data_IF_358291163140
#
_entry.id   IF_358291163140
#
_cell.length_a   1.000
_cell.length_b   1.000
_cell.length_c   1.000
_cell.angle_alpha   90.00
_cell.angle_beta   90.00
_cell.angle_gamma   90.00
#
_symmetry.space_group_name_H-M   'P 1'
#
loop_
_entity.id
_entity.type
_entity.pdbx_description
1 polymer ?
#
# COMPACT_ATOMS: atom_id res chain seq x y z
N UNK A 1 -41.42 15.38 -41.48
CA UNK A 1 -41.52 15.30 -39.77
C UNK A 1 -40.55 13.67 -39.51
N UNK A 2 -38.95 14.54 -39.34
CA UNK A 2 -38.54 14.71 -38.27
C UNK A 2 -38.62 13.97 -37.25
N UNK A 3 -37.63 13.44 -36.70
CA UNK A 3 -36.74 12.76 -35.44
C UNK A 3 -38.11 11.83 -34.27
N UNK A 4 -37.15 10.38 -34.20
CA UNK A 4 -37.49 10.47 -33.02
C UNK A 4 -35.82 8.84 -33.05
N UNK A 5 -34.64 9.37 -33.73
CA UNK A 5 -33.19 8.88 -32.99
C UNK A 5 -33.68 8.84 -31.51
N UNK A 6 -34.21 7.81 -31.04
CA UNK A 6 -33.60 7.42 -29.31
C UNK A 6 -32.32 6.97 -29.18
N UNK A 7 -32.04 9.09 -28.51
CA UNK A 7 -31.14 8.77 -27.66
C UNK A 7 -31.16 8.19 -26.25
N UNK A 8 -30.27 7.32 -26.53
CA UNK A 8 -29.53 6.44 -25.35
C UNK A 8 -28.78 8.01 -24.40
N UNK A 9 -29.35 8.15 -23.30
CA UNK A 9 -28.88 8.90 -22.35
C UNK A 9 -27.73 8.85 -22.16
N UNK A 10 -26.29 9.73 -22.92
CA UNK A 10 -25.15 10.41 -22.01
C UNK A 10 -25.44 9.75 -20.76
N UNK A 11 -24.60 8.21 -20.44
CA UNK A 11 -23.75 8.57 -19.32
C UNK A 11 -22.87 8.24 -19.58
N UNK A 12 -22.37 9.89 -20.13
CA UNK A 12 -21.07 10.28 -20.17
C UNK A 12 -20.07 10.34 -18.45
N UNK A 13 -19.85 9.17 -18.42
CA UNK A 13 -19.40 8.71 -17.34
C UNK A 13 -17.98 10.01 -17.77
N UNK A 14 -17.36 10.97 -16.95
CA UNK A 14 -16.78 12.08 -17.23
C UNK A 14 -15.65 11.74 -17.83
N UNK A 15 -15.40 11.78 -18.85
CA UNK A 15 -13.83 11.11 -19.55
C UNK A 15 -13.16 12.38 -19.93
N UNK A 16 -12.01 12.43 -18.75
CA UNK A 16 -11.27 13.28 -18.65
C UNK A 16 -9.81 12.68 -18.83
N UNK A 17 -9.73 11.05 -19.07
CA UNK A 17 -8.63 10.47 -18.45
C UNK A 17 -8.00 10.03 -19.65
N UNK A 18 -8.37 10.25 -20.68
CA UNK A 18 -7.09 9.49 -22.21
C UNK A 18 -5.43 10.31 -21.68
N UNK A 19 -5.41 11.17 -21.51
CA UNK A 19 -3.70 11.68 -21.27
C UNK A 19 -3.61 12.06 -20.05
N UNK A 20 -4.06 12.13 -19.19
CA UNK A 20 -3.94 12.23 -17.70
C UNK A 20 -3.84 11.37 -16.44
N UNK A 21 -4.47 10.28 -16.95
CA UNK A 21 -4.14 9.02 -15.90
C UNK A 21 -2.91 8.75 -15.33
N UNK A 22 -1.62 8.71 -15.77
CA UNK A 22 -0.51 8.71 -15.68
C UNK A 22 0.00 9.64 -14.37
N UNK A 23 -0.08 10.88 -14.95
CA UNK A 23 0.32 11.89 -14.14
C UNK A 23 -0.65 11.86 -12.56
N UNK A 24 -1.81 11.63 -12.42
CA UNK A 24 -2.68 11.20 -11.61
C UNK A 24 -2.30 10.13 -10.74
N UNK A 25 -2.04 8.73 -11.04
CA UNK A 25 -1.25 7.81 -10.95
C UNK A 25 0.18 8.22 -9.96
N UNK A 26 1.39 9.05 -10.54
CA UNK A 26 2.55 9.72 -10.08
C UNK A 26 2.22 10.70 -9.11
N UNK A 27 1.26 11.47 -8.98
CA UNK A 27 0.95 12.22 -7.72
C UNK A 27 -0.02 10.86 -6.78
N UNK A 28 -0.44 10.38 -6.85
CA UNK A 28 -0.97 9.41 -6.45
C UNK A 28 0.26 8.78 -5.63
N UNK A 29 1.10 8.26 -5.95
CA UNK A 29 2.41 7.64 -5.83
C UNK A 29 2.84 8.32 -5.08
N UNK A 30 3.15 9.81 -4.97
CA UNK A 30 4.04 11.06 -4.42
C UNK A 30 3.41 10.92 -2.91
N UNK A 31 2.10 10.89 -3.25
CA UNK A 31 1.49 11.15 -1.65
C UNK A 31 1.48 10.21 -0.31
N UNK A 32 1.53 9.15 -1.70
CA UNK A 32 1.72 7.46 -0.31
C UNK A 32 2.74 7.73 -0.18
N UNK A 33 3.99 7.80 -0.93
CA UNK A 33 5.44 7.99 -0.70
C UNK A 33 5.65 8.77 0.84
N UNK A 34 4.74 9.96 0.86
CA UNK A 34 5.00 11.08 1.99
C UNK A 34 4.69 10.66 2.57
N UNK A 35 3.19 9.95 2.73
CA UNK A 35 2.91 9.08 4.10
C UNK A 35 3.71 8.16 4.89
N UNK A 36 4.30 7.64 4.03
CA UNK A 36 4.87 6.47 4.36
C UNK A 36 6.38 6.63 4.49
N UNK A 37 6.83 7.94 4.65
CA UNK A 37 7.95 8.34 4.83
C UNK A 37 8.66 7.96 6.18
N UNK A 38 7.82 8.27 7.12
CA UNK A 38 8.12 7.89 8.81
C UNK A 38 8.38 6.46 8.56
N UNK A 39 7.51 5.46 8.77
CA UNK A 39 7.11 4.71 8.98
C UNK A 39 8.16 3.50 8.17
N UNK A 40 8.25 3.96 6.53
CA UNK A 40 9.84 3.66 5.72
C UNK A 40 11.11 3.64 6.89
N UNK A 41 11.21 5.02 7.19
CA UNK A 41 12.23 4.77 7.74
C UNK A 41 12.73 4.29 9.19
N UNK A 42 11.81 4.30 9.95
CA UNK A 42 11.55 3.36 11.28
C UNK A 42 11.66 2.09 10.65
N UNK A 43 10.81 1.32 9.77
CA UNK A 43 11.27 0.04 9.29
C UNK A 43 12.74 -0.30 8.97
N UNK A 44 13.33 0.53 8.08
CA UNK A 44 14.61 0.87 7.52
C UNK A 44 15.97 0.77 8.96
N UNK A 45 15.27 1.67 9.72
CA UNK A 45 16.36 1.75 11.19
C UNK A 45 16.22 0.37 11.77
N UNK A 46 14.88 -0.71 11.89
CA UNK A 46 15.03 -1.18 12.76
C UNK A 46 15.76 -2.43 11.79
N UNK A 47 16.04 -2.90 10.35
CA UNK A 47 16.28 -4.10 9.84
C UNK A 47 17.59 -3.30 9.94
N UNK A 48 18.27 -2.78 10.06
CA UNK A 48 19.45 -2.49 10.29
C UNK A 48 19.95 -2.38 11.64
N UNK A 49 19.95 -2.02 12.54
CA UNK A 49 20.04 -2.20 13.95
C UNK A 49 19.34 -3.39 14.98
N UNK A 50 19.67 -4.62 14.65
CA UNK A 50 19.25 -5.68 15.67
C UNK A 50 19.24 -5.53 16.74
N UNK A 51 20.30 -4.38 17.56
CA UNK A 51 20.52 -4.27 19.28
C UNK A 51 18.96 -3.52 19.28
N UNK A 52 18.12 -2.79 18.54
CA UNK A 52 16.77 -2.05 18.89
C UNK A 52 15.97 -3.59 19.22
N UNK A 53 16.07 -4.82 18.60
CA UNK A 53 15.35 -5.71 19.34
C UNK A 53 14.95 -5.41 21.15
N UNK A 54 15.69 -4.98 21.54
CA UNK A 54 15.32 -4.60 23.42
C UNK A 54 14.20 -3.71 23.39
N UNK A 55 14.08 -2.83 22.63
CA UNK A 55 12.92 -1.71 22.70
C UNK A 55 11.70 -2.55 22.62
N UNK A 56 11.78 -3.55 22.63
CA UNK A 56 10.68 -4.81 22.25
C UNK A 56 10.42 -5.42 23.28
N UNK A 57 10.92 -5.38 24.25
CA UNK A 57 11.35 -6.18 25.55
C UNK A 57 9.99 -6.92 26.15
N UNK A 58 10.25 -8.09 26.60
CA UNK A 58 8.56 -9.20 26.73
C UNK A 58 8.18 -9.96 25.83
N UNK A 59 8.30 -9.08 24.34
CA UNK A 59 7.80 -9.99 23.45
C UNK A 59 8.23 -10.31 22.18
N UNK A 60 9.82 -9.70 21.68
CA UNK A 60 10.21 -10.27 20.76
C UNK A 60 11.55 -10.58 21.25
N UNK A 61 11.77 -10.47 22.79
CA UNK A 61 13.21 -10.97 23.35
C UNK A 61 13.47 -12.46 23.09
N UNK A 62 12.21 -13.35 22.52
CA UNK A 62 12.40 -14.60 22.14
C UNK A 62 12.85 -15.27 20.56
N UNK A 63 12.08 -14.36 20.15
CA UNK A 63 12.66 -14.00 18.26
C UNK A 63 14.04 -14.14 18.15
N UNK A 64 14.69 -14.51 17.37
CA UNK A 64 15.92 -14.87 16.93
C UNK A 64 16.38 -13.50 16.02
N UNK A 65 17.46 -12.60 16.51
CA UNK A 65 17.93 -11.74 15.83
C UNK A 65 17.91 -11.82 14.25
N UNK A 66 17.85 -12.50 13.88
CA UNK A 66 17.59 -12.98 12.20
C UNK A 66 16.50 -12.85 11.68
N UNK A 67 15.59 -13.54 12.89
CA UNK A 67 13.83 -13.74 12.41
C UNK A 67 13.31 -11.84 12.19
N UNK A 68 14.23 -11.41 13.56
CA UNK A 68 13.89 -9.77 13.63
C UNK A 68 13.88 -8.50 12.78
N UNK A 69 15.26 -8.70 12.30
CA UNK A 69 16.10 -8.53 11.56
C UNK A 69 15.10 -8.48 9.60
N UNK A 70 14.65 -9.93 9.67
CA UNK A 70 13.99 -10.50 7.96
C UNK A 70 12.68 -9.79 8.55
N UNK A 71 11.83 -9.81 9.17
CA UNK A 71 10.79 -8.98 9.18
C UNK A 71 10.85 -7.58 9.33
N UNK A 72 11.79 -6.90 9.62
CA UNK A 72 12.34 -5.01 9.11
C UNK A 72 12.64 -4.97 7.99
N UNK A 73 13.59 -5.91 7.16
CA UNK A 73 13.36 -5.95 6.03
C UNK A 73 12.15 -6.23 5.02
N UNK A 74 11.42 -7.21 5.35
CA UNK A 74 10.23 -7.53 4.82
C UNK A 74 9.44 -6.11 4.91
N UNK A 75 9.08 -5.76 5.90
CA UNK A 75 8.51 -3.98 6.03
C UNK A 75 8.59 -3.43 5.54
N UNK A 76 10.29 -2.99 5.37
CA UNK A 76 10.55 -1.79 4.84
C UNK A 76 10.80 -1.97 2.67
N UNK A 77 10.35 -3.33 2.77
CA UNK A 77 10.28 -3.85 1.29
C UNK A 77 9.09 -3.29 0.29
N UNK A 78 7.72 -3.79 1.34
CA UNK A 78 6.99 -3.58 1.32
C UNK A 78 6.34 -2.42 1.27
N UNK A 79 6.44 -1.52 2.12
CA UNK A 79 6.68 0.24 2.15
C UNK A 79 7.42 0.62 1.25
N UNK A 80 8.38 0.60 0.84
CA UNK A 80 8.98 0.88 -0.28
C UNK A 80 8.10 0.70 -2.02
N UNK A 81 7.45 -0.39 -1.85
CA UNK A 81 6.68 -0.30 -3.19
C UNK A 81 5.49 0.09 -3.18
N UNK A 82 4.60 0.39 -1.84
CA UNK A 82 3.31 0.87 -2.02
C UNK A 82 3.08 1.82 -2.78
N UNK A 83 4.00 2.84 -2.74
CA UNK A 83 3.95 4.18 -3.84
C UNK A 83 3.87 3.99 -5.30
N UNK A 84 4.76 2.71 -5.51
CA UNK A 84 4.36 2.09 -6.86
C UNK A 84 3.29 1.30 -7.65
N UNK A 85 2.47 0.74 -6.12
CA UNK A 85 1.23 0.05 -6.19
C UNK A 85 0.53 0.74 -6.60
N UNK A 86 0.11 1.96 -5.42
CA UNK A 86 -0.62 2.87 -5.69
C UNK A 86 -1.22 3.80 -7.14
N UNK A 87 0.12 4.32 -7.17
CA UNK A 87 0.06 4.95 -8.34
C UNK A 87 0.21 4.44 -9.94
N UNK A 88 0.38 3.32 -10.11
CA UNK A 88 -0.09 2.10 -10.85
C UNK A 88 -1.29 1.64 -10.80
N UNK A 89 -2.10 1.70 -9.18
CA UNK A 89 -3.66 1.37 -9.73
C UNK A 89 -4.34 2.17 -9.99
N UNK A 90 -3.88 3.82 -9.77
CA UNK A 90 -4.71 4.93 -10.09
C UNK A 90 -4.53 5.34 -11.78
N UNK A 91 -3.46 4.86 -11.75
CA UNK A 91 -3.16 5.43 -13.17
C UNK A 91 -4.34 3.96 -14.29
N UNK A 92 -4.03 2.61 -13.94
CA UNK A 92 -4.17 1.97 -14.73
C UNK A 92 -5.38 0.59 -14.39
N UNK A 93 -6.02 1.03 -13.20
CA UNK A 93 -7.00 0.17 -12.89
C UNK A 93 -8.55 0.68 -13.33
N UNK A 94 -9.34 0.30 -13.55
CA UNK A 94 -10.61 0.17 -13.59
C UNK A 94 -11.32 0.18 -12.08
N UNK A 95 -12.40 0.90 -11.91
CA UNK A 95 -13.14 0.75 -10.38
C UNK A 95 -13.08 -0.37 -9.24
N UNK A 96 -13.07 -1.38 -10.55
CA UNK A 96 -13.39 -3.06 -9.70
C UNK A 96 -11.79 -3.41 -9.27
N UNK A 97 -11.49 -3.15 -10.62
CA UNK A 97 -9.32 -3.74 -10.01
C UNK A 97 -9.29 -2.64 -8.43
N UNK A 98 -9.75 -1.50 -8.85
CA UNK A 98 -8.94 -0.67 -7.46
C UNK A 98 -9.41 -0.89 -6.04
N UNK A 99 -11.01 -1.63 -6.52
CA UNK A 99 -11.45 -2.20 -5.27
C UNK A 99 -10.98 -3.49 -4.80
N UNK A 100 -10.56 -4.45 -5.53
CA UNK A 100 -9.58 -5.91 -5.19
C UNK A 100 -8.01 -5.03 -4.84
N UNK A 101 -7.24 -4.40 -5.14
CA UNK A 101 -6.02 -4.22 -5.08
C UNK A 101 -6.51 -3.39 -3.20
N UNK A 102 -7.62 -2.77 -2.93
CA UNK A 102 -8.27 -2.00 -1.95
C UNK A 102 -8.18 -3.42 -0.99
N UNK A 103 -9.00 -4.06 -1.37
CA UNK A 103 -8.98 -5.37 -0.49
C UNK A 103 -8.21 -5.95 -0.17
N UNK A 104 -7.14 -5.95 -1.07
CA UNK A 104 -5.57 -7.21 -0.54
C UNK A 104 -4.82 -6.32 -0.19
N UNK A 105 -4.55 -4.49 -0.07
CA UNK A 105 -4.22 -4.18 0.90
C UNK A 105 -4.02 -3.75 2.37
N UNK A 106 -5.73 -4.16 2.52
CA UNK A 106 -6.22 -4.52 3.88
C UNK A 106 -6.27 -5.70 4.03
N UNK A 107 -6.44 -6.94 3.53
CA UNK A 107 -5.88 -8.26 3.92
C UNK A 107 -4.53 -8.14 4.27
N UNK A 108 -4.05 -7.36 4.17
CA UNK A 108 -2.69 -7.32 4.22
C UNK A 108 -2.22 -6.69 5.30
N UNK A 109 -2.35 -6.01 5.59
CA UNK A 109 -2.55 -5.09 6.92
C UNK A 109 -3.06 -5.72 8.02
N UNK A 110 -4.26 -6.28 7.63
CA UNK A 110 -4.83 -7.43 8.86
C UNK A 110 -3.48 -8.64 9.01
N UNK A 111 -2.89 -9.13 8.08
CA UNK A 111 -2.07 -9.99 8.16
C UNK A 111 -0.81 -9.80 8.47
N UNK A 112 -0.19 -8.48 8.65
CA UNK A 112 0.81 -7.85 9.27
C UNK A 112 0.53 -7.42 10.97
N UNK A 113 -0.77 -7.12 10.67
CA UNK A 113 -1.34 -6.87 12.28
C UNK A 113 -1.36 -7.95 12.71
N UNK A 114 -1.77 -9.46 12.11
CA UNK A 114 -1.82 -10.94 12.74
C UNK A 114 -0.11 -11.24 12.98
N UNK A 115 0.56 -11.14 12.35
CA UNK A 115 1.98 -11.57 12.07
C UNK A 115 2.61 -10.78 13.20
N UNK A 116 2.27 -9.29 13.28
CA UNK A 116 2.24 -8.27 14.69
C UNK A 116 2.22 -8.70 15.82
N UNK A 117 0.68 -9.67 16.03
CA UNK A 117 -0.01 -9.81 17.40
C UNK A 117 1.27 -11.18 17.22
N UNK A 118 1.03 -12.08 16.88
CA UNK A 118 2.10 -13.45 16.93
C UNK A 118 3.70 -13.76 17.67
N UNK A 119 4.02 -12.51 17.45
CA UNK A 119 5.76 -11.73 17.75
C UNK A 119 5.29 -10.91 18.30
N UNK A 120 4.40 -10.29 18.76
CA UNK A 120 4.29 -8.72 19.92
C UNK A 120 3.59 -9.10 21.21
N UNK A 121 2.12 -10.14 20.57
CA UNK A 121 1.65 -10.62 21.94
C UNK A 121 1.41 -12.18 22.55
N UNK A 122 2.60 -13.22 22.17
CA UNK A 122 3.03 -14.60 22.54
C UNK A 122 3.82 -13.46 23.42
#
# INVERSE_FOLDING_TARGET
MSSKAQQKQHEEAIDVTDGKSGLWGFLAGLIVAAFIAIPLSAAFSFATHPNTQQLFSGRLDEASQGGYTAFWWLATIFLAALPFLVGYAVANLSRKSLAIVGAIIVLFIIAALVLGQLFLVV
#
